data_IF_193432369706
#
_entry.id   IF_193432369706
#
_cell.length_a   1.000
_cell.length_b   1.000
_cell.length_c   1.000
_cell.angle_alpha   90.00
_cell.angle_beta   90.00
_cell.angle_gamma   90.00
#
_symmetry.space_group_name_H-M   'P 1'
#
loop_
_entity.id
_entity.type
_entity.pdbx_description
1 polymer ?
#
# COMPACT_ATOMS: atom_id res chain seq x y z
N UNK A 1 -68.09 6.80 -7.84
CA UNK A 1 -67.13 5.81 -8.54
C UNK A 1 -65.97 6.95 -7.67
N UNK A 2 -65.29 6.01 -6.63
CA UNK A 2 -63.82 6.45 -6.42
C UNK A 2 -62.94 5.86 -6.38
N UNK A 3 -62.28 6.61 -7.67
CA UNK A 3 -60.93 5.54 -8.26
C UNK A 3 -59.44 6.36 -7.24
N UNK A 4 -59.08 5.18 -6.33
CA UNK A 4 -58.04 5.21 -5.59
C UNK A 4 -56.64 5.19 -6.83
N UNK A 5 -55.87 6.14 -6.81
CA UNK A 5 -54.49 6.23 -7.45
C UNK A 5 -53.48 6.58 -6.41
N UNK A 6 -53.13 5.53 -5.89
CA UNK A 6 -51.84 4.91 -5.08
C UNK A 6 -50.99 4.90 -5.96
N UNK A 7 -50.07 5.62 -6.24
CA UNK A 7 -48.72 5.42 -6.65
C UNK A 7 -47.66 5.73 -6.06
N UNK A 8 -47.19 3.64 -5.49
CA UNK A 8 -45.75 3.82 -4.60
C UNK A 8 -44.92 3.42 -5.48
N UNK A 9 -44.18 4.77 -6.02
CA UNK A 9 -42.91 4.63 -6.87
C UNK A 9 -41.69 4.19 -5.51
N UNK A 10 -41.59 2.57 -5.42
CA UNK A 10 -40.30 2.10 -4.62
C UNK A 10 -39.12 2.44 -5.66
N UNK A 11 -38.64 3.15 -5.16
CA UNK A 11 -36.61 3.76 -5.34
C UNK A 11 -36.38 2.41 -4.49
N UNK A 12 -35.95 1.39 -5.44
CA UNK A 12 -34.85 0.07 -5.25
C UNK A 12 -33.46 0.89 -4.58
N UNK A 13 -33.47 0.50 -4.07
CA UNK A 13 -31.82 0.80 -3.41
C UNK A 13 -30.74 -0.04 -4.63
N UNK A 14 -30.08 1.09 -5.31
CA UNK A 14 -28.79 0.82 -6.28
C UNK A 14 -27.76 0.14 -4.88
N UNK A 15 -27.70 -1.23 -4.83
CA UNK A 15 -27.08 -1.62 -3.60
C UNK A 15 -25.77 -1.98 -4.78
N UNK A 16 -24.18 -1.22 -4.53
CA UNK A 16 -23.13 -1.67 -5.35
C UNK A 16 -23.35 -3.21 -5.41
N UNK A 17 -23.56 -3.04 -6.47
CA UNK A 17 -22.95 -4.73 -7.12
C UNK A 17 -21.66 -4.93 -6.69
N UNK A 18 -21.22 -5.68 -5.72
CA UNK A 18 -19.41 -5.68 -5.60
C UNK A 18 -19.42 -6.88 -6.18
N UNK A 19 -19.10 -7.38 -7.16
CA UNK A 19 -18.70 -7.70 -8.42
C UNK A 19 -17.40 -8.66 -8.20
N UNK A 20 -17.05 -9.84 -7.21
CA UNK A 20 -15.59 -10.42 -7.08
C UNK A 20 -14.85 -10.57 -8.67
N UNK A 21 -13.97 -9.83 -9.18
CA UNK A 21 -13.34 -9.84 -10.43
C UNK A 21 -13.00 -11.21 -9.87
N UNK A 22 -12.59 -11.95 -10.89
CA UNK A 22 -11.41 -13.54 -10.26
C UNK A 22 -10.22 -13.12 -11.39
N UNK A 23 -9.01 -13.38 -11.01
CA UNK A 23 -8.01 -12.77 -11.54
C UNK A 23 -7.35 -13.30 -13.02
N UNK A 24 -8.34 -14.21 -13.68
CA UNK A 24 -8.04 -14.95 -15.04
C UNK A 24 -7.76 -14.17 -16.13
N UNK A 25 -8.39 -12.89 -15.94
CA UNK A 25 -8.87 -11.19 -17.10
C UNK A 25 -8.03 -10.21 -16.89
N UNK A 26 -6.65 -10.23 -16.10
CA UNK A 26 -6.13 -8.83 -15.77
C UNK A 26 -5.16 -8.03 -17.43
N UNK A 27 -5.33 -9.00 -18.42
CA UNK A 27 -4.74 -9.01 -19.80
C UNK A 27 -4.21 -7.80 -20.45
N UNK A 28 -4.48 -6.11 -19.78
CA UNK A 28 -4.37 -4.85 -20.22
C UNK A 28 -4.55 -3.41 -19.14
N UNK A 29 -5.04 -4.16 -17.70
CA UNK A 29 -5.38 -3.40 -16.83
C UNK A 29 -3.79 -2.67 -15.63
N UNK A 30 -4.00 -1.69 -15.61
CA UNK A 30 -2.95 -1.42 -14.08
C UNK A 30 -3.71 -1.61 -12.58
N UNK A 31 -3.40 -2.24 -11.86
CA UNK A 31 -3.97 -2.36 -11.02
C UNK A 31 -3.19 -2.24 -9.79
N UNK A 32 -4.03 -1.89 -8.31
CA UNK A 32 -2.90 -2.00 -7.20
C UNK A 32 -3.82 -3.43 -6.53
N UNK A 33 -3.24 -4.56 -6.72
CA UNK A 33 -3.49 -5.85 -6.04
C UNK A 33 -3.77 -5.85 -4.40
N UNK A 34 -2.43 -5.16 -3.80
CA UNK A 34 -3.28 -4.68 -2.06
C UNK A 34 -1.50 -3.76 -1.92
N UNK A 35 -1.94 -2.88 -0.64
CA UNK A 35 -1.28 -2.16 0.37
C UNK A 35 -1.45 -1.95 1.37
N UNK A 36 -0.14 -1.46 2.31
CA UNK A 36 -0.02 -2.12 3.40
C UNK A 36 1.02 -0.96 4.06
N UNK A 37 0.89 -0.55 5.44
CA UNK A 37 1.87 -0.20 6.21
C UNK A 37 2.42 -0.95 7.54
N UNK A 38 4.22 -1.70 6.77
CA UNK A 38 4.63 -2.14 7.91
C UNK A 38 5.04 -1.12 8.95
N UNK A 39 5.99 -1.34 9.71
CA UNK A 39 7.20 -0.80 10.23
C UNK A 39 7.63 0.40 10.11
N UNK A 40 8.35 0.05 8.77
CA UNK A 40 9.25 0.68 8.33
C UNK A 40 9.54 1.00 6.91
N UNK A 41 8.45 0.57 6.14
CA UNK A 41 7.96 0.74 4.38
C UNK A 41 6.56 0.91 4.38
N UNK A 42 6.18 1.79 3.97
CA UNK A 42 4.98 1.38 3.02
C UNK A 42 5.02 0.28 1.58
N UNK A 43 4.34 -0.47 1.43
CA UNK A 43 4.25 -1.58 0.49
C UNK A 43 2.91 -1.52 -0.46
N UNK A 44 3.36 -1.33 -1.40
CA UNK A 44 1.77 -1.79 -2.36
C UNK A 44 2.55 -2.82 -3.61
N UNK A 45 1.61 -3.52 -3.72
CA UNK A 45 1.85 -4.81 -4.61
C UNK A 45 0.63 -4.43 -5.72
N UNK A 46 1.14 -4.04 -7.30
CA UNK A 46 0.52 -3.90 -8.23
C UNK A 46 0.79 -4.25 -9.49
N UNK A 47 -0.39 -4.62 -10.25
CA UNK A 47 -0.27 -5.68 -11.59
C UNK A 47 -0.37 -4.20 -12.72
N UNK A 48 0.63 -3.79 -13.47
CA UNK A 48 0.88 -2.85 -14.54
C UNK A 48 1.93 -3.89 -15.79
N UNK A 49 1.48 -4.32 -16.47
CA UNK A 49 2.17 -4.99 -18.01
C UNK A 49 2.07 -3.58 -18.58
N UNK A 50 1.64 -2.47 -18.67
CA UNK A 50 1.78 -1.25 -19.73
C UNK A 50 1.34 0.12 -18.73
N UNK A 51 2.57 1.00 -18.32
CA UNK A 51 2.36 1.78 -17.47
C UNK A 51 1.75 2.80 -18.76
N UNK A 52 1.55 2.81 -20.36
CA UNK A 52 1.83 3.96 -21.08
C UNK A 52 2.46 5.06 -21.19
N UNK A 53 3.28 4.93 -20.38
CA UNK A 53 4.74 5.88 -20.55
C UNK A 53 5.45 6.21 -21.73
N UNK A 54 4.88 5.72 -22.35
CA UNK A 54 5.68 5.98 -24.10
C UNK A 54 6.80 5.93 -24.30
N UNK A 55 8.00 5.10 -23.32
CA UNK A 55 9.04 5.15 -23.70
C UNK A 55 9.48 5.54 -21.91
N UNK A 56 9.10 6.49 -21.66
CA UNK A 56 9.46 7.33 -20.32
C UNK A 56 9.38 6.12 -19.43
N UNK A 57 10.65 6.25 -18.34
CA UNK A 57 10.37 5.31 -17.33
C UNK A 57 9.07 5.77 -16.29
N UNK A 58 8.57 4.79 -15.48
CA UNK A 58 7.24 4.70 -14.73
C UNK A 58 8.34 5.13 -13.38
N UNK A 59 7.11 5.38 -12.58
CA UNK A 59 7.99 5.80 -11.44
C UNK A 59 6.31 5.80 -9.98
N UNK A 60 6.71 5.66 -9.08
CA UNK A 60 5.61 6.07 -7.83
C UNK A 60 6.25 7.23 -7.11
N UNK A 61 5.65 8.18 -6.60
CA UNK A 61 5.66 9.37 -5.82
C UNK A 61 4.62 9.18 -4.62
N UNK A 62 4.71 9.54 -3.34
CA UNK A 62 3.92 9.48 -2.14
C UNK A 62 3.43 11.18 -1.79
N UNK A 63 2.14 11.42 -2.23
CA UNK A 63 1.68 12.90 -1.30
C UNK A 63 0.61 12.77 -0.13
N UNK A 64 0.51 14.26 -0.01
CA UNK A 64 -0.86 14.53 1.21
C UNK A 64 -1.84 13.90 0.21
N UNK A 65 -2.92 12.90 1.50
CA UNK A 65 -4.11 12.38 0.80
C UNK A 65 -4.94 12.91 0.19
N UNK A 66 -4.94 14.77 0.87
CA UNK A 66 -5.91 15.60 0.11
C UNK A 66 -4.83 16.55 -1.14
N UNK A 67 -3.73 16.00 -1.66
CA UNK A 67 -3.67 16.49 -2.75
C UNK A 67 -4.14 16.98 -3.97
N UNK A 68 -4.36 18.35 -4.56
CA UNK A 68 -5.09 18.27 -5.73
C UNK A 68 -4.61 17.88 -7.14
N UNK A 69 -3.22 18.03 -6.93
CA UNK A 69 -2.06 17.95 -8.31
C UNK A 69 -1.26 17.10 -7.65
N UNK A 70 -0.03 16.65 -8.60
CA UNK A 70 0.71 16.15 -8.79
C UNK A 70 2.28 16.84 -9.00
N UNK A 71 1.99 17.83 -9.23
CA UNK A 71 3.33 18.68 -9.73
C UNK A 71 3.86 19.34 -8.38
N UNK A 72 3.44 19.54 -7.18
CA UNK A 72 3.96 19.42 -5.97
C UNK A 72 4.82 18.86 -5.14
N UNK A 73 5.15 18.82 -4.17
CA UNK A 73 6.59 18.31 -3.52
C UNK A 73 6.02 16.70 -3.01
N UNK A 74 5.95 15.39 -3.48
CA UNK A 74 6.37 14.17 -3.05
C UNK A 74 7.50 14.16 -1.47
N UNK A 75 6.86 13.14 -0.68
CA UNK A 75 7.61 13.10 0.28
C UNK A 75 8.89 11.68 0.32
N UNK A 76 8.42 10.78 -0.85
CA UNK A 76 9.36 9.77 -1.11
C UNK A 76 9.17 9.08 -2.12
N UNK A 77 9.53 8.49 -3.15
CA UNK A 77 9.55 8.05 -4.67
C UNK A 77 9.91 6.76 -4.91
N UNK A 78 10.02 5.96 -6.01
CA UNK A 78 10.62 4.86 -6.53
C UNK A 78 9.98 4.58 -7.68
N UNK A 79 11.63 3.99 -8.33
CA UNK A 79 10.85 3.67 -9.78
C UNK A 79 10.16 2.59 -9.85
N UNK A 80 9.20 2.49 -11.16
CA UNK A 80 8.68 1.00 -11.01
C UNK A 80 8.52 0.42 -12.36
N UNK A 81 8.55 -0.82 -12.44
CA UNK A 81 8.64 -1.93 -13.71
C UNK A 81 7.57 -2.15 -13.91
N UNK A 82 7.61 -2.94 -15.10
CA UNK A 82 6.15 -3.34 -15.89
C UNK A 82 6.20 -4.88 -15.61
N UNK A 83 4.65 -5.04 -15.19
CA UNK A 83 4.66 -6.64 -14.94
C UNK A 83 5.01 -7.41 -16.21
N UNK A 84 5.52 -8.19 -15.64
CA UNK A 84 5.98 -9.16 -16.79
C UNK A 84 5.18 -10.59 -16.86
N UNK A 85 4.84 -11.23 -17.85
CA UNK A 85 4.12 -12.89 -17.64
C UNK A 85 4.76 -13.66 -17.00
N UNK A 86 5.70 -13.45 -16.74
CA UNK A 86 6.27 -14.60 -15.29
C UNK A 86 6.04 -14.28 -13.72
N UNK A 87 5.08 -12.71 -13.76
CA UNK A 87 5.08 -12.79 -12.70
C UNK A 87 3.91 -12.27 -12.05
N UNK A 88 3.28 -12.63 -11.18
CA UNK A 88 1.73 -12.64 -10.63
C UNK A 88 1.40 -10.70 -10.55
N UNK A 89 2.60 -9.98 -10.00
CA UNK A 89 2.67 -8.40 -9.52
C UNK A 89 4.04 -8.43 -9.45
N UNK A 90 4.32 -6.93 -9.03
CA UNK A 90 5.54 -6.56 -8.88
C UNK A 90 5.35 -5.68 -7.37
N UNK A 91 6.50 -5.18 -6.52
CA UNK A 91 6.30 -4.50 -5.35
C UNK A 91 7.17 -3.15 -5.13
N UNK A 92 6.45 -2.39 -5.05
CA UNK A 92 7.01 -1.26 -4.34
C UNK A 92 7.63 -0.98 -2.60
N UNK A 93 8.27 -0.56 -2.51
CA UNK A 93 8.56 -0.18 -0.65
C UNK A 93 9.28 0.87 -0.62
N UNK A 94 8.18 1.51 -0.13
CA UNK A 94 8.75 3.27 0.32
C UNK A 94 8.86 3.46 1.19
N UNK A 95 10.28 4.36 2.39
CA UNK A 95 10.15 4.71 3.13
C UNK A 95 9.43 5.52 4.27
N UNK A 96 9.10 5.11 5.31
CA UNK A 96 8.28 5.43 6.08
C UNK A 96 8.56 6.50 7.15
N UNK A 97 9.84 6.55 6.83
CA UNK A 97 10.56 7.60 7.60
C UNK A 97 11.01 8.97 6.94
N UNK A 98 11.12 8.65 5.53
CA UNK A 98 11.55 9.66 4.94
C UNK A 98 9.84 10.52 4.45
N UNK A 99 8.56 9.64 4.51
CA UNK A 99 7.32 9.83 4.84
C UNK A 99 6.86 11.26 5.70
N UNK A 100 7.61 10.49 6.60
CA UNK A 100 6.39 10.67 8.29
C UNK A 100 5.49 10.88 8.61
N UNK A 101 5.19 10.98 9.88
CA UNK A 101 3.53 11.05 10.18
C UNK A 101 2.90 11.58 9.25
N UNK A 102 1.33 11.33 8.89
CA UNK A 102 0.37 11.59 8.05
C UNK A 102 -0.36 10.31 7.65
N UNK A 103 -1.45 11.68 6.54
CA UNK A 103 -2.14 10.67 5.83
C UNK A 103 -1.44 10.70 4.24
N UNK A 104 -1.78 10.30 3.05
CA UNK A 104 -0.98 9.94 2.03
C UNK A 104 -1.59 8.96 1.19
N UNK A 105 -1.61 9.47 0.13
CA UNK A 105 -1.83 8.62 -1.23
C UNK A 105 -0.44 8.35 -2.17
N UNK A 106 -0.15 7.14 -2.76
CA UNK A 106 0.66 7.22 -3.69
C UNK A 106 -0.11 7.23 -4.67
N UNK A 107 0.39 7.85 -6.04
CA UNK A 107 0.50 8.07 -7.29
C UNK A 107 1.00 8.00 -8.67
N UNK A 108 1.34 6.87 -9.35
CA UNK A 108 2.00 6.15 -10.05
C UNK A 108 2.18 7.11 -11.60
N UNK A 109 2.85 7.62 -11.90
CA UNK A 109 3.42 8.62 -13.05
C UNK A 109 4.17 8.01 -13.81
N UNK A 110 4.70 9.10 -14.80
CA UNK A 110 5.68 8.77 -16.35
C UNK A 110 6.55 10.06 -16.10
N UNK A 111 7.97 9.80 -16.07
CA UNK A 111 8.96 10.56 -16.28
C UNK A 111 9.03 11.60 -18.12
N UNK A 112 8.03 12.03 -17.67
CA UNK A 112 7.32 12.84 -18.92
C UNK A 112 6.70 13.99 -19.00
N UNK A 113 7.05 14.23 -17.87
CA UNK A 113 6.98 16.01 -16.95
C UNK A 113 5.56 16.38 -16.40
N UNK A 114 3.99 15.56 -17.57
CA UNK A 114 3.34 15.73 -17.10
C UNK A 114 2.95 15.30 -16.14
N UNK A 115 3.51 14.28 -14.90
CA UNK A 115 2.82 13.79 -13.56
C UNK A 115 1.17 13.58 -13.55
N UNK A 116 0.65 12.91 -15.00
CA UNK A 116 -0.81 12.64 -14.53
C UNK A 116 -0.82 11.43 -14.09
N UNK A 117 -1.35 10.95 -13.58
CA UNK A 117 -0.99 9.64 -12.99
C UNK A 117 -1.76 8.09 -13.84
N UNK A 118 -1.37 7.13 -13.76
CA UNK A 118 -1.73 6.28 -14.42
C UNK A 118 -1.84 5.13 -13.75
N UNK A 119 -2.28 5.07 -12.15
CA UNK A 119 -2.66 3.90 -10.80
C UNK A 119 -2.59 5.34 -9.83
N UNK A 120 -3.31 5.43 -9.06
CA UNK A 120 -3.44 5.89 -7.97
C UNK A 120 -3.48 5.03 -6.79
N UNK A 121 -3.25 4.57 -5.51
CA UNK A 121 -3.24 4.15 -4.21
C UNK A 121 -4.80 4.67 -3.35
N UNK A 122 -5.03 3.67 -2.75
CA UNK A 122 -6.27 4.48 -1.31
C UNK A 122 -5.09 5.01 -0.62
N UNK A 123 -5.92 5.93 -0.05
CA UNK A 123 -5.21 6.68 1.31
C UNK A 123 -5.03 5.94 2.16
N UNK A 124 -3.56 6.30 2.63
CA UNK A 124 -3.26 5.25 4.31
C UNK A 124 -2.15 6.15 4.90
N UNK A 125 -2.43 5.96 6.08
CA UNK A 125 -1.63 6.71 7.35
C UNK A 125 -0.58 6.12 7.49
N UNK A 126 0.64 6.71 8.21
CA UNK A 126 1.76 6.58 8.71
C UNK A 126 1.45 7.36 9.95
N UNK A 127 1.31 6.42 10.71
CA UNK A 127 1.56 7.22 12.29
C UNK A 127 2.73 7.14 12.72
N UNK A 128 3.14 8.50 13.84
CA UNK A 128 4.45 8.47 14.52
C UNK A 128 5.18 7.00 15.37
N UNK A 129 5.74 6.03 15.22
CA UNK A 129 6.22 4.87 16.36
C UNK A 129 6.82 5.79 17.68
N UNK A 130 5.89 4.49 18.68
CA UNK A 130 6.45 5.10 20.15
C UNK A 130 7.95 4.91 20.17
N UNK A 131 8.87 5.51 21.21
CA UNK A 131 9.93 5.69 21.59
C UNK A 131 10.43 4.19 21.77
N UNK A 132 11.28 3.45 21.85
CA UNK A 132 11.49 2.16 22.24
C UNK A 132 12.45 1.51 23.64
N UNK A 133 11.91 1.72 24.31
CA UNK A 133 12.61 1.33 25.53
C UNK A 133 14.05 0.91 25.12
N UNK A 134 14.82 0.68 26.28
CA UNK A 134 16.35 -0.35 26.30
C UNK A 134 15.70 -1.53 26.57
N UNK A 135 16.80 -2.10 25.15
CA UNK A 135 15.90 -3.97 24.49
C UNK A 135 15.19 -4.14 24.09
N UNK A 136 13.98 -3.00 23.45
CA UNK A 136 12.93 -3.77 23.34
C UNK A 136 12.96 -3.26 21.95
N UNK A 137 12.40 -3.85 20.63
CA UNK A 137 11.75 -3.13 19.66
C UNK A 137 10.36 -2.63 19.17
N UNK A 138 9.99 -1.54 18.79
CA UNK A 138 9.00 -1.36 18.63
C UNK A 138 7.92 -1.49 16.92
N UNK A 139 7.22 -2.35 16.81
CA UNK A 139 6.39 -2.69 15.55
C UNK A 139 5.27 -2.90 15.47
N UNK A 140 4.80 -2.95 14.24
CA UNK A 140 3.39 -3.20 14.23
C UNK A 140 2.79 -4.67 14.26
N UNK A 141 1.60 -4.73 14.88
CA UNK A 141 1.12 -6.11 15.47
C UNK A 141 0.98 -7.02 14.09
N UNK A 142 0.58 -6.75 12.55
CA UNK A 142 0.26 -7.72 11.87
C UNK A 142 0.12 -6.45 10.98
N UNK A 143 -0.04 -6.82 9.46
CA UNK A 143 -0.57 -6.08 8.51
C UNK A 143 -2.06 -5.47 8.24
N UNK A 144 -2.42 -6.33 8.77
CA UNK A 144 -4.32 -6.21 8.99
C UNK A 144 -4.69 -5.72 10.40
N UNK A 145 -3.35 -5.26 11.02
CA UNK A 145 -3.67 -4.97 12.57
C UNK A 145 -2.59 -3.74 13.08
N UNK A 146 -2.30 -2.78 12.20
CA UNK A 146 -1.52 -1.71 12.56
C UNK A 146 -0.87 -0.99 13.13
N UNK A 147 -1.44 -1.86 14.80
CA UNK A 147 -0.89 -0.68 15.64
C UNK A 147 0.19 -1.14 16.38
N UNK A 148 0.67 -0.26 16.93
CA UNK A 148 2.16 -0.23 17.27
C UNK A 148 2.13 -1.42 18.68
N UNK A 149 3.26 -1.84 18.58
CA UNK A 149 3.71 -3.17 19.92
C UNK A 149 5.04 -3.04 20.27
N UNK A 150 5.38 -3.56 21.44
CA UNK A 150 6.63 -3.93 21.79
C UNK A 150 7.20 -5.64 21.63
N UNK A 151 8.32 -5.70 21.58
CA UNK A 151 8.71 -7.20 22.18
C UNK A 151 10.15 -6.83 22.73
N UNK A 152 11.12 -7.57 23.14
CA UNK A 152 12.04 -7.73 23.72
C UNK A 152 13.30 -8.04 22.21
N UNK A 153 14.08 -8.07 22.86
CA UNK A 153 15.15 -8.04 21.63
C UNK A 153 15.74 -9.35 21.83
N UNK A 154 15.47 -9.97 22.72
CA UNK A 154 16.23 -11.43 23.19
C UNK A 154 14.79 -12.41 22.49
N UNK A 155 13.94 -11.93 22.15
CA UNK A 155 12.63 -12.52 21.52
C UNK A 155 12.75 -12.42 20.08
N UNK A 156 13.22 -11.83 19.29
CA UNK A 156 13.16 -11.46 18.06
C UNK A 156 13.30 -12.62 16.64
N UNK A 157 14.59 -13.54 17.19
CA UNK A 157 14.47 -14.89 16.79
C UNK A 157 13.17 -15.85 16.32
N UNK A 158 12.75 -15.45 17.56
CA UNK A 158 11.54 -16.47 17.78
C UNK A 158 9.94 -15.96 16.59
N UNK A 159 10.07 -14.43 16.31
CA UNK A 159 9.43 -14.18 15.06
C UNK A 159 9.59 -14.16 13.80
N UNK A 160 11.38 -14.59 13.54
CA UNK A 160 12.09 -14.07 12.61
C UNK A 160 11.91 -15.65 12.20
N UNK A 161 11.79 -16.77 12.78
CA UNK A 161 11.78 -18.63 12.53
C UNK A 161 10.41 -18.88 11.41
N UNK A 162 10.01 -18.14 11.07
CA UNK A 162 8.34 -17.90 10.18
C UNK A 162 9.04 -17.19 9.04
N UNK A 163 9.96 -17.07 8.83
CA UNK A 163 10.11 -15.80 7.42
C UNK A 163 10.14 -16.74 6.07
N UNK A 164 9.70 -18.30 5.87
CA UNK A 164 9.74 -19.13 4.63
C UNK A 164 8.63 -19.01 4.48
N UNK A 165 7.68 -18.40 4.96
CA UNK A 165 6.33 -18.66 4.27
C UNK A 165 5.70 -16.97 4.00
N UNK A 166 5.01 -16.48 2.79
CA UNK A 166 4.52 -15.06 2.77
C UNK A 166 4.05 -14.33 3.34
N UNK A 167 2.73 -14.83 4.15
CA UNK A 167 1.59 -14.74 5.23
C UNK A 167 2.46 -13.81 5.86
N UNK A 168 3.48 -13.85 6.63
CA UNK A 168 4.14 -13.83 8.29
C UNK A 168 5.25 -12.70 8.00
N UNK A 169 5.19 -11.70 8.89
CA UNK A 169 5.88 -10.65 9.99
C UNK A 169 7.38 -10.35 9.53
N UNK A 170 7.86 -11.03 8.16
CA UNK A 170 9.54 -10.40 8.07
C UNK A 170 9.62 -8.71 8.05
N UNK A 171 8.26 -7.97 7.72
CA UNK A 171 8.63 -6.47 7.63
C UNK A 171 8.91 -6.65 9.55
N UNK A 172 8.59 -6.90 10.05
CA UNK A 172 8.53 -7.17 11.43
C UNK A 172 9.62 -7.47 11.81
N UNK A 173 10.47 -8.75 11.85
CA UNK A 173 11.52 -9.40 11.87
C UNK A 173 12.82 -8.26 11.55
N UNK A 174 12.72 -8.38 10.38
CA UNK A 174 13.58 -6.95 9.58
C UNK A 174 13.97 -6.00 10.53
N UNK A 175 12.85 -5.31 10.36
CA UNK A 175 12.22 -4.41 11.22
C UNK A 175 13.31 -3.97 13.00
N UNK A 176 12.84 -5.19 13.50
CA UNK A 176 13.27 -5.49 15.14
C UNK A 176 14.72 -5.67 14.69
N UNK A 177 15.30 -6.52 14.27
CA UNK A 177 16.42 -7.08 13.83
C UNK A 177 17.55 -5.55 13.58
N UNK A 178 17.26 -4.65 13.19
CA UNK A 178 17.37 -3.45 13.35
C UNK A 178 17.49 -3.05 14.14
N UNK A 179 16.51 -2.54 15.06
CA UNK A 179 16.41 -2.02 15.86
C UNK A 179 17.24 -2.24 17.17
N UNK A 180 17.34 -3.54 17.20
CA UNK A 180 17.82 -4.33 18.24
C UNK A 180 19.49 -4.67 17.90
N UNK A 181 19.75 -4.00 17.02
CA UNK A 181 21.72 -3.72 16.17
C UNK A 181 21.99 -5.75 16.03
N UNK A 182 20.63 -6.84 15.88
CA UNK A 182 20.59 -7.86 15.46
C UNK A 182 21.23 -7.89 13.99
N UNK A 183 22.72 -9.01 13.28
CA UNK A 183 22.69 -9.01 11.94
C UNK A 183 21.46 -9.80 11.25
N UNK A 184 21.78 -9.19 10.00
CA UNK A 184 20.66 -9.59 9.08
C UNK A 184 20.75 -11.11 8.68
#
# INVERSE_FOLDING_TARGET
MHLSNAAVLLLGALQPALGIRTFEDLGDLNEIESQYVSTNETIINYYAPDHGCGGHRAWVGVWPADVCDYYGEFKTWAYVESTTEDSDFNTVRLSNDEMGAGKFKAAFVCEDGQRRPWLVSQPFTVDKAPEAAPGECVHRVSRRNPKWTTMQCKDVDGICTFCDFPLRNCDTCEACKWQCRQAN
#
